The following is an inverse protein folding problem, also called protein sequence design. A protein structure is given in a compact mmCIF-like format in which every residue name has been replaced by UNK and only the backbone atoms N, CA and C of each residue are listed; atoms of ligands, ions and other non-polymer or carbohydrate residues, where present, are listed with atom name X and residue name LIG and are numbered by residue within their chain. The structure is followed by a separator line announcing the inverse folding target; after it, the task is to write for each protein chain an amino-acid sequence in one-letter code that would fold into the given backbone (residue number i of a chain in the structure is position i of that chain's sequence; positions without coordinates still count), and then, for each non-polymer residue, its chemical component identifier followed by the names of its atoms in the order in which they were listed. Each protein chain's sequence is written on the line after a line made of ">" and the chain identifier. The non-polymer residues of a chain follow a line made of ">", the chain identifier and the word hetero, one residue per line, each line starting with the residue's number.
data_IF_835537320190
#
_entry.id   IF_835537320190
#
_cell.length_a   1.000
_cell.length_b   1.000
_cell.length_c   1.000
_cell.angle_alpha   90.00
_cell.angle_beta   90.00
_cell.angle_gamma   90.00
#
_symmetry.space_group_name_H-M   'P 1'
#
loop_
_entity.id
_entity.type
_entity.pdbx_description
1 polymer ?
#
# COMPACT_ATOMS: atom_id res chain seq x y z
N UNK A 1 -7.95 10.38 13.13
CA UNK A 1 -7.95 9.40 11.85
C UNK A 1 -9.92 8.63 11.68
N UNK A 2 -10.73 9.14 12.69
CA UNK A 2 -12.07 9.48 12.69
C UNK A 2 -12.91 10.74 11.91
N UNK A 3 -12.21 11.83 11.87
CA UNK A 3 -12.87 12.98 11.67
C UNK A 3 -12.85 13.26 10.64
N UNK A 4 -13.24 14.43 10.29
CA UNK A 4 -12.58 15.14 8.66
C UNK A 4 -11.33 15.26 8.44
N UNK A 5 -11.00 15.20 6.99
CA UNK A 5 -9.46 14.59 7.16
C UNK A 5 -8.89 13.49 7.09
N UNK A 6 -9.16 12.57 7.97
CA UNK A 6 -8.69 11.37 8.59
C UNK A 6 -9.33 10.34 7.42
N UNK A 7 -9.44 9.28 7.78
CA UNK A 7 -10.42 7.73 7.46
C UNK A 7 -8.95 6.81 6.78
N UNK A 8 -9.19 5.54 6.51
CA UNK A 8 -8.90 4.35 5.99
C UNK A 8 -8.28 4.99 5.27
N UNK A 9 -8.83 5.13 3.92
CA UNK A 9 -8.33 5.44 2.86
C UNK A 9 -7.39 6.47 2.87
N UNK A 10 -7.26 7.35 3.51
CA UNK A 10 -6.37 8.53 3.66
C UNK A 10 -4.89 7.94 4.62
N UNK A 11 -5.28 6.94 5.39
CA UNK A 11 -4.35 6.66 6.31
C UNK A 11 -2.97 5.06 5.80
N UNK A 12 -4.14 4.79 4.93
CA UNK A 12 -3.31 3.24 4.33
C UNK A 12 -3.43 3.22 2.80
N UNK A 13 -4.07 4.24 2.34
CA UNK A 13 -4.13 4.54 0.74
C UNK A 13 -2.82 4.50 -0.15
N UNK A 14 -1.97 5.40 0.68
CA UNK A 14 -0.75 5.72 0.25
C UNK A 14 0.31 4.88 0.16
N UNK A 15 0.20 3.94 1.13
CA UNK A 15 0.63 2.65 0.62
C UNK A 15 0.27 1.22 -0.57
N UNK A 16 -0.76 0.78 -0.51
CA UNK A 16 -1.61 0.37 -1.49
C UNK A 16 -1.55 1.27 -2.42
N UNK A 17 -1.84 2.06 -3.25
CA UNK A 17 -2.08 3.07 -4.09
C UNK A 17 -0.49 2.83 -4.62
N UNK A 18 0.14 3.37 -4.11
CA UNK A 18 1.21 3.75 -4.55
C UNK A 18 2.22 2.51 -5.07
N UNK A 19 2.27 1.42 -4.18
CA UNK A 19 2.27 -0.17 -4.96
C UNK A 19 1.30 -0.47 -5.63
N UNK A 20 0.50 -0.14 -5.78
CA UNK A 20 0.02 -0.46 -6.92
C UNK A 20 0.23 -0.03 -8.65
N UNK A 21 0.45 1.76 -8.37
CA UNK A 21 0.93 2.65 -9.28
C UNK A 21 2.26 1.97 -9.58
N UNK A 22 2.92 2.23 -8.71
CA UNK A 22 4.31 1.12 -9.10
C UNK A 22 4.33 -0.63 -9.99
N UNK A 23 3.35 -1.35 -9.85
CA UNK A 23 3.13 -2.43 -10.29
C UNK A 23 2.78 -2.18 -11.53
N UNK A 24 1.41 -1.36 -11.99
CA UNK A 24 0.57 -1.65 -12.97
C UNK A 24 1.11 0.06 -13.88
N UNK A 25 1.33 0.86 -13.32
CA UNK A 25 1.26 2.34 -13.97
C UNK A 25 0.18 3.00 -13.32
N UNK A 26 -0.19 3.82 -14.06
CA UNK A 26 -1.07 4.88 -13.48
C UNK A 26 -2.86 4.70 -13.72
N UNK A 27 -3.35 5.08 -12.39
CA UNK A 27 -4.66 4.51 -12.95
C UNK A 27 -5.65 5.69 -13.85
N UNK A 28 -6.18 5.15 -14.43
CA UNK A 28 -7.60 5.93 -15.41
C UNK A 28 -9.24 6.61 -14.56
N UNK A 29 -9.40 5.40 -13.92
CA UNK A 29 -10.73 6.06 -13.34
C UNK A 29 -10.87 5.08 -11.80
N UNK A 30 -11.66 5.68 -11.19
CA UNK A 30 -11.91 4.83 -9.70
C UNK A 30 -14.02 5.03 -9.53
N UNK A 31 -13.82 3.99 -8.87
CA UNK A 31 -15.77 3.96 -8.64
C UNK A 31 -15.42 3.10 -7.09
N UNK A 32 -15.97 4.20 -5.97
CA UNK A 32 -16.03 3.52 -4.49
C UNK A 32 -17.08 4.08 -3.98
N UNK A 33 -17.37 3.35 -2.71
CA UNK A 33 -18.24 2.76 -1.98
C UNK A 33 -17.84 3.17 -0.52
N UNK A 34 -17.92 3.99 0.15
CA UNK A 34 -18.15 4.23 1.97
C UNK A 34 -19.12 4.24 3.05
N UNK A 35 -18.30 3.71 3.78
CA UNK A 35 -19.86 3.25 4.71
C UNK A 35 -19.21 3.51 6.55
N UNK A 36 -20.18 4.09 6.96
CA UNK A 36 -20.15 4.30 8.55
C UNK A 36 -20.61 3.00 9.30
N UNK A 37 -19.68 2.19 9.83
CA UNK A 37 -21.01 1.37 10.81
C UNK A 37 -21.35 1.36 12.31
N UNK A 38 -20.51 3.05 12.85
CA UNK A 38 -21.19 3.23 14.26
C UNK A 38 -20.62 4.47 14.04
N UNK A 39 -21.29 5.83 14.70
CA UNK A 39 -21.76 7.11 15.08
C UNK A 39 -20.47 7.32 16.40
N UNK A 40 -20.01 6.56 17.34
CA UNK A 40 -19.63 6.12 18.33
C UNK A 40 -18.34 5.49 18.37
N UNK A 41 -16.94 5.57 19.01
CA UNK A 41 -15.98 4.73 19.19
C UNK A 41 -15.66 4.88 20.46
N UNK A 42 -14.74 4.02 21.12
CA UNK A 42 -13.89 3.95 22.63
C UNK A 42 -12.57 4.29 22.16
N UNK A 43 -11.68 4.97 22.86
CA UNK A 43 -10.30 4.92 22.82
C UNK A 43 -10.04 3.82 23.51
N UNK A 44 -9.48 3.12 22.88
CA UNK A 44 -8.82 1.34 23.85
C UNK A 44 -7.35 1.62 24.21
N UNK A 45 -6.61 2.64 24.05
CA UNK A 45 -5.64 3.05 24.58
C UNK A 45 -5.12 4.44 25.23
N UNK A 46 -4.23 4.39 25.59
CA UNK A 46 -3.56 5.83 25.82
C UNK A 46 -4.45 6.33 27.14
N UNK A 47 -3.91 7.94 27.70
CA UNK A 47 -4.97 9.03 28.56
C UNK A 47 -6.45 9.00 28.64
N UNK A 48 -6.26 8.87 27.35
CA UNK A 48 -8.22 8.76 27.32
C UNK A 48 -8.83 7.42 27.17
N UNK A 49 -8.15 6.31 27.81
CA UNK A 49 -9.02 4.95 27.93
C UNK A 49 -10.24 4.94 28.52
N UNK A 50 -11.20 4.51 27.76
CA UNK A 50 -12.41 4.55 27.87
C UNK A 50 -13.31 5.07 27.96
N UNK A 51 -13.15 6.70 27.58
CA UNK A 51 -13.98 8.00 26.82
C UNK A 51 -14.28 7.26 25.19
N UNK A 52 -15.74 8.09 25.16
CA UNK A 52 -15.85 7.94 23.92
C UNK A 52 -15.49 9.06 23.08
N UNK A 53 -15.83 8.77 21.71
CA UNK A 53 -15.61 10.35 20.40
C UNK A 53 -16.59 9.86 19.75
N UNK A 54 -17.01 11.02 18.60
CA UNK A 54 -17.74 10.62 17.47
C UNK A 54 -16.84 10.11 16.03
N UNK A 55 -17.37 9.26 15.21
CA UNK A 55 -17.19 9.06 13.86
C UNK A 55 -18.18 9.83 12.85
N UNK A 56 -17.51 10.80 12.43
CA UNK A 56 -17.68 11.69 11.46
C UNK A 56 -17.93 11.61 9.64
N UNK A 57 -16.78 10.21 9.46
CA UNK A 57 -16.50 10.12 8.18
C UNK A 57 -16.53 8.48 7.82
N UNK A 58 -16.84 7.84 6.60
CA UNK A 58 -16.80 6.59 6.62
C UNK A 58 -15.67 5.77 7.38
N UNK A 59 -15.82 4.57 7.81
CA UNK A 59 -14.74 3.77 8.13
C UNK A 59 -14.40 2.81 6.99
N UNK A 60 -14.85 2.65 6.15
CA UNK A 60 -15.04 1.21 5.56
C UNK A 60 -15.58 1.93 3.91
N UNK A 61 -14.18 0.92 2.93
CA UNK A 61 -14.60 1.80 1.46
C UNK A 61 -13.89 0.57 0.87
N UNK A 62 -15.06 0.48 0.01
CA UNK A 62 -15.15 -0.54 -1.50
C UNK A 62 -14.24 0.33 -2.53
N UNK A 63 -14.04 -0.14 -3.45
CA UNK A 63 -13.35 0.49 -4.98
C UNK A 63 -13.50 -1.00 -5.96
N UNK A 64 -13.80 -0.32 -7.31
CA UNK A 64 -13.33 -0.81 -8.61
C UNK A 64 -12.38 0.27 -9.95
N UNK A 65 -11.16 0.10 -9.28
CA UNK A 65 -10.44 0.56 -10.45
C UNK A 65 -10.15 0.22 -11.44
N UNK A 66 -9.79 1.08 -12.53
CA UNK A 66 -9.09 0.61 -13.73
C UNK A 66 -7.53 1.44 -14.22
N UNK A 67 -6.59 0.73 -14.83
CA UNK A 67 -5.39 1.32 -15.13
C UNK A 67 -5.30 1.59 -16.58
N UNK A 68 -4.42 2.43 -16.32
CA UNK A 68 -4.33 3.24 -18.22
C UNK A 68 -3.92 1.65 -19.14
N UNK A 69 -3.31 0.73 -18.55
CA UNK A 69 -3.15 -0.37 -19.25
C UNK A 69 -3.92 -1.40 -19.13
N UNK A 70 -5.39 -1.30 -19.08
CA UNK A 70 -6.31 -1.70 -19.02
C UNK A 70 -6.77 -3.22 -17.53
N UNK A 71 -5.72 -3.40 -16.51
CA UNK A 71 -5.45 -3.63 -15.63
C UNK A 71 -7.31 -3.34 -14.34
N UNK A 72 -7.59 -4.23 -13.87
CA UNK A 72 -8.72 -3.63 -13.15
C UNK A 72 -8.56 -4.51 -11.86
N UNK A 73 -9.01 -3.51 -10.77
CA UNK A 73 -8.70 -3.87 -9.34
C UNK A 73 -9.72 -3.79 -8.16
N UNK A 74 -10.33 -5.24 -7.83
CA UNK A 74 -10.67 -4.59 -6.65
C UNK A 74 -10.57 -5.05 -5.11
N UNK A 75 -10.56 -3.20 -4.56
CA UNK A 75 -9.76 -2.84 -3.21
C UNK A 75 -10.95 -2.85 -2.04
N UNK A 76 -10.58 -3.32 -0.87
CA UNK A 76 -11.38 -2.50 0.55
C UNK A 76 -10.68 -2.18 1.08
N UNK A 77 -10.36 -0.98 2.13
CA UNK A 77 -9.94 -0.71 2.95
C UNK A 77 -10.64 -0.34 4.14
N UNK A 78 -10.43 -0.77 5.01
CA UNK A 78 -11.36 -0.13 6.74
C UNK A 78 -10.98 -0.61 7.50
N UNK A 79 -11.26 0.37 8.65
CA UNK A 79 -11.19 0.84 10.03
C UNK A 79 -11.89 -0.50 11.12
N UNK A 80 -13.00 -0.55 10.40
CA UNK A 80 -14.25 -1.47 11.11
C UNK A 80 -13.64 -3.19 10.95
N UNK A 81 -12.43 -4.10 10.46
CA UNK A 81 -12.55 -5.31 10.02
C UNK A 81 -12.09 -5.66 11.49
N UNK A 82 -11.66 -6.41 12.79
CA UNK A 82 -11.47 -6.68 13.05
C UNK A 82 -10.37 -8.14 13.18
N UNK A 83 -10.76 -8.85 12.29
CA UNK A 83 -9.76 -10.06 11.98
C UNK A 83 -10.12 -10.29 10.58
N UNK A 84 -8.94 -10.67 9.48
CA UNK A 84 -9.81 -11.30 8.36
C UNK A 84 -8.40 -12.54 8.25
N UNK A 85 -8.51 -13.45 7.09
CA UNK A 85 -8.07 -14.39 6.38
C UNK A 85 -7.42 -13.89 5.07
N UNK A 86 -7.75 -13.14 4.23
CA UNK A 86 -7.51 -12.71 3.22
C UNK A 86 -5.98 -12.20 3.42
N UNK A 87 -5.64 -12.24 2.07
CA UNK A 87 -4.29 -12.08 1.42
C UNK A 87 -4.30 -10.55 1.49
N UNK A 88 -3.15 -10.06 1.56
CA UNK A 88 -2.97 -8.08 1.56
C UNK A 88 -3.24 -7.60 -0.13
N UNK A 89 -2.95 -8.54 -0.80
CA UNK A 89 -2.92 -8.45 -2.40
C UNK A 89 -2.54 -9.60 -3.28
N UNK A 90 -3.66 -9.53 -4.20
CA UNK A 90 -3.20 -10.52 -4.77
C UNK A 90 -3.55 -10.27 -6.57
N UNK A 91 -2.27 -10.43 -7.32
CA UNK A 91 -2.65 -10.11 -8.63
C UNK A 91 -2.99 -11.95 -9.38
N UNK A 92 -3.91 -11.63 -10.94
CA UNK A 92 -4.07 -12.56 -11.60
C UNK A 92 -3.59 -12.15 -12.74
N UNK A 93 -2.86 -12.86 -14.12
CA UNK A 93 -1.80 -11.99 -14.70
C UNK A 93 -2.14 -13.46 -15.52
N UNK A 94 -2.25 -13.33 -17.24
CA UNK A 94 -2.23 -14.30 -18.26
C UNK A 94 -0.83 -15.32 -18.08
N UNK A 95 -0.11 -15.06 -17.32
CA UNK A 95 1.07 -16.21 -17.27
C UNK A 95 1.09 -16.88 -15.31
N UNK A 96 -0.05 -16.39 -14.83
CA UNK A 96 -0.09 -17.05 -13.12
C UNK A 96 -0.63 -15.82 -12.18
N UNK A 97 -1.22 -16.79 -11.09
CA UNK A 97 -1.52 -15.59 -9.99
C UNK A 97 -0.09 -15.55 -8.70
N UNK A 98 0.02 -13.85 -8.66
CA UNK A 98 0.93 -13.76 -7.31
C UNK A 98 0.37 -13.59 -5.89
N UNK A 99 0.17 -13.71 -4.73
CA UNK A 99 -0.08 -13.34 -3.47
C UNK A 99 1.42 -12.21 -3.11
N UNK A 100 1.00 -11.08 -2.84
CA UNK A 100 1.96 -9.67 -2.55
C UNK A 100 1.99 -10.24 -1.20
N UNK A 101 3.15 -9.46 -0.51
CA UNK A 101 3.14 -9.05 1.00
C UNK A 101 2.27 -7.73 1.38
N UNK A 102 2.29 -7.23 2.61
CA UNK A 102 1.80 -6.08 3.07
C UNK A 102 2.08 -4.86 2.50
N UNK A 103 2.13 -3.94 1.31
CA UNK A 103 3.12 -3.24 1.17
C UNK A 103 3.51 -2.39 2.42
N UNK A 104 3.30 -2.31 3.53
CA UNK A 104 3.40 -1.06 4.19
C UNK A 104 4.99 -1.38 5.15
N UNK A 105 5.13 -2.88 5.27
CA UNK A 105 6.30 -3.67 5.14
C UNK A 105 7.27 -4.08 4.33
N UNK A 106 8.35 -4.30 5.14
CA UNK A 106 9.34 -4.80 4.20
C UNK A 106 9.98 -6.53 4.45
N UNK A 107 9.99 -7.41 3.34
CA UNK A 107 10.07 -8.49 3.01
C UNK A 107 8.25 -8.93 3.43
N UNK A 108 8.39 -10.36 3.55
CA UNK A 108 6.94 -11.36 4.11
C UNK A 108 7.04 -11.94 2.59
N UNK A 109 6.36 -13.05 2.53
CA UNK A 109 6.16 -14.30 1.93
C UNK A 109 5.39 -13.96 0.37
N UNK A 110 6.26 -14.18 -0.28
CA UNK A 110 5.36 -13.89 -2.15
C UNK A 110 5.05 -15.62 -2.17
N UNK A 111 4.46 -15.78 -2.92
CA UNK A 111 3.55 -17.14 -3.05
C UNK A 111 3.29 -16.97 -4.67
N UNK A 112 3.33 -18.04 -5.70
CA UNK A 112 3.30 -17.82 -7.05
C UNK A 112 2.58 -19.28 -7.85
N UNK A 113 1.52 -18.93 -8.29
CA UNK A 113 1.04 -19.94 -8.89
C UNK A 113 0.88 -19.96 -10.76
N UNK A 114 1.57 -20.82 -11.14
CA UNK A 114 1.77 -21.02 -12.93
C UNK A 114 0.77 -21.65 -13.56
N UNK A 115 0.18 -22.54 -13.27
CA UNK A 115 -0.68 -22.83 -14.36
C UNK A 115 -2.80 -23.09 -13.38
N UNK A 116 -3.24 -23.33 -14.45
CA UNK A 116 -4.38 -23.71 -13.23
C UNK A 116 -4.38 -24.71 -12.87
N UNK A 117 -5.02 -24.57 -11.99
CA UNK A 117 -5.21 -25.75 -10.94
C UNK A 117 -3.78 -26.11 -10.50
N UNK A 118 -2.57 -25.57 -10.25
CA UNK A 118 -1.47 -25.41 -10.26
C UNK A 118 -1.46 -25.36 -8.49
N UNK A 119 -0.66 -26.08 -7.76
CA UNK A 119 -0.81 -25.39 -6.32
C UNK A 119 0.37 -24.61 -5.74
N UNK A 120 0.31 -23.51 -5.10
CA UNK A 120 0.92 -22.46 -4.59
C UNK A 120 2.31 -22.59 -4.07
N UNK A 121 2.93 -22.13 -4.94
CA UNK A 121 4.84 -22.61 -4.16
C UNK A 121 5.23 -20.82 -3.62
N UNK A 122 5.57 -21.13 -2.42
CA UNK A 122 6.35 -20.21 -1.52
C UNK A 122 7.72 -19.60 -2.02
N UNK A 123 7.98 -18.65 -2.23
CA UNK A 123 9.22 -18.10 -2.93
C UNK A 123 9.56 -17.39 -1.43
N UNK A 124 10.80 -17.89 -1.25
CA UNK A 124 11.79 -16.99 -0.37
C UNK A 124 12.44 -15.44 -0.72
N UNK A 125 12.19 -14.12 -0.10
CA UNK A 125 12.92 -12.74 -0.53
C UNK A 125 13.70 -12.96 0.55
N UNK A 126 14.25 -13.70 1.42
CA UNK A 126 15.30 -13.36 2.63
C UNK A 126 16.91 -13.43 1.50
N UNK A 127 16.95 -13.86 0.15
CA UNK A 127 18.05 -13.04 -0.49
C UNK A 127 17.89 -12.40 -1.35
N UNK A 128 16.66 -11.77 -0.75
CA UNK A 128 16.50 -10.11 -1.65
C UNK A 128 16.92 -9.10 -0.85
N UNK A 129 17.76 -7.86 -1.08
CA UNK A 129 18.19 -7.08 -0.61
C UNK A 129 17.34 -6.26 0.37
N UNK A 130 16.28 -6.26 0.48
CA UNK A 130 15.42 -5.80 0.79
C UNK A 130 14.12 -6.93 1.44
N UNK A 131 14.79 -7.80 1.33
CA UNK A 131 13.94 -8.75 2.02
C UNK A 131 14.46 -9.55 3.35
N UNK A 132 15.79 -9.30 3.89
CA UNK A 132 16.60 -9.80 4.63
C UNK A 132 16.45 -9.64 5.84
N UNK A 133 15.71 -10.05 7.02
CA UNK A 133 15.55 -9.87 8.54
C UNK A 133 16.06 -8.83 8.63
N UNK A 134 16.32 -7.66 9.67
CA UNK A 134 17.84 -6.85 9.86
C UNK A 134 17.17 -6.34 11.15
N UNK A 135 15.78 -6.37 11.86
CA UNK A 135 15.28 -5.55 13.12
C UNK A 135 14.93 -7.19 13.64
N UNK A 136 15.17 -7.45 14.95
CA UNK A 136 14.26 -8.02 16.01
C UNK A 136 13.11 -6.41 16.77
N UNK A 137 11.83 -7.47 16.93
CA UNK A 137 11.13 -6.40 17.64
C UNK A 137 10.75 -5.04 17.47
N UNK A 138 10.38 -4.66 15.62
CA UNK A 138 10.51 -3.70 15.26
C UNK A 138 9.40 -2.28 16.12
N UNK A 139 8.48 -3.06 15.97
CA UNK A 139 7.44 -2.33 16.83
C UNK A 139 7.61 -1.91 18.47
N UNK A 140 8.26 -2.36 19.11
CA UNK A 140 7.91 -2.27 20.61
C UNK A 140 6.93 -2.04 21.09
N UNK A 141 6.04 -3.56 20.53
CA UNK A 141 4.69 -3.74 21.03
C UNK A 141 4.37 -4.97 21.36
N UNK A 142 5.36 -5.63 21.69
CA UNK A 142 5.84 -7.04 22.17
C UNK A 142 7.27 -7.17 22.11
N UNK A 143 7.99 -8.23 23.07
CA UNK A 143 9.42 -8.93 22.99
C UNK A 143 9.17 -10.14 22.46
N UNK A 144 7.96 -10.77 21.74
CA UNK A 144 7.50 -11.94 20.85
C UNK A 144 7.65 -11.25 19.70
N UNK A 145 7.35 -10.22 18.74
CA UNK A 145 7.56 -9.83 17.45
C UNK A 145 8.53 -10.28 16.55
N UNK A 146 7.93 -11.17 15.46
CA UNK A 146 9.02 -11.87 14.71
C UNK A 146 10.20 -10.77 14.51
N UNK A 147 11.56 -11.90 13.76
CA UNK A 147 12.14 -10.55 12.81
C UNK A 147 11.67 -10.06 11.85
N UNK A 148 11.41 -8.88 11.49
CA UNK A 148 10.92 -8.13 10.39
C UNK A 148 12.24 -7.27 9.67
N UNK A 149 12.09 -7.21 8.30
CA UNK A 149 13.17 -6.75 7.31
C UNK A 149 12.65 -5.15 7.34
N UNK A 150 13.60 -4.27 7.65
CA UNK A 150 12.82 -2.74 7.62
C UNK A 150 14.01 -1.89 7.77
N UNK A 151 13.90 -1.02 6.21
CA UNK A 151 15.00 -0.67 5.31
C UNK A 151 14.01 1.09 4.98
N UNK A 152 13.84 1.42 5.80
CA UNK A 152 12.97 2.61 5.76
C UNK A 152 13.33 3.93 5.51
N UNK A 153 14.81 3.81 5.48
CA UNK A 153 15.64 5.01 4.77
C UNK A 153 16.18 4.77 4.05
N UNK A 154 15.66 3.34 2.72
CA UNK A 154 16.06 3.11 1.54
C UNK A 154 16.04 4.48 0.53
N UNK A 155 14.27 5.10 0.35
CA UNK A 155 13.28 5.90 -0.09
C UNK A 155 14.61 7.25 0.04
N UNK A 156 15.34 7.75 0.95
CA UNK A 156 16.12 9.11 1.35
C UNK A 156 17.41 8.69 0.77
N UNK A 157 18.05 6.92 0.74
CA UNK A 157 19.22 6.85 -0.39
C UNK A 157 19.33 7.10 -1.57
N UNK A 158 17.86 6.56 -2.26
CA UNK A 158 17.66 6.41 -3.73
C UNK A 158 17.72 7.92 -4.01
N UNK A 159 17.14 8.47 -3.34
CA UNK A 159 16.35 10.51 -3.52
C UNK A 159 17.82 10.82 -3.70
N UNK A 160 18.86 10.78 -2.71
CA UNK A 160 20.23 11.57 -3.21
C UNK A 160 21.04 10.72 -4.21
N UNK A 161 20.97 9.83 -4.21
CA UNK A 161 21.77 8.78 -5.32
C UNK A 161 21.21 9.06 -6.79
N UNK A 162 19.77 10.14 -6.65
CA UNK A 162 18.99 10.48 -8.27
C UNK A 162 19.75 12.07 -8.17
N UNK A 163 19.58 12.30 -7.00
CA UNK A 163 20.07 14.10 -7.19
C UNK A 163 21.43 13.64 -7.76
N UNK A 164 22.77 13.29 -6.89
CA UNK A 164 23.82 12.75 -7.47
C UNK A 164 24.64 12.52 -8.87
N UNK A 165 23.22 11.30 -9.42
CA UNK A 165 23.51 11.13 -10.54
C UNK A 165 22.58 11.76 -11.69
N UNK A 166 21.94 12.93 -10.82
CA UNK A 166 21.03 13.54 -12.38
C UNK A 166 19.87 12.89 -13.27
N UNK A 167 19.25 12.01 -12.10
CA UNK A 167 18.17 11.06 -12.74
C UNK A 167 16.79 11.50 -11.75
N UNK A 168 15.57 11.19 -12.05
CA UNK A 168 14.87 11.05 -11.77
C UNK A 168 14.29 10.00 -10.92
N UNK A 169 14.41 11.02 -8.73
CA UNK A 169 13.81 9.58 -8.43
C UNK A 169 12.54 8.87 -8.44
N UNK A 170 12.55 8.03 -7.47
CA UNK A 170 11.56 6.79 -7.84
C UNK A 170 10.23 7.02 -7.35
N UNK A 171 10.07 8.16 -6.48
CA UNK A 171 9.09 8.65 -5.45
C UNK A 171 8.95 10.19 -5.48
N UNK A 172 8.79 10.42 -7.03
CA UNK A 172 9.23 11.65 -7.06
C UNK A 172 7.34 12.88 -7.39
N UNK A 173 7.53 13.86 -7.02
CA UNK A 173 6.10 14.31 -6.93
C UNK A 173 5.01 14.46 -7.83
N UNK A 174 5.54 13.58 -9.10
CA UNK A 174 4.31 13.65 -10.52
C UNK A 174 3.46 12.24 -9.43
N UNK A 175 4.47 11.21 -8.76
CA UNK A 175 3.70 10.09 -8.17
C UNK A 175 3.31 10.26 -7.22
N UNK A 176 3.68 11.44 -6.26
CA UNK A 176 2.91 11.25 -5.19
C UNK A 176 1.68 12.01 -4.95
N UNK A 177 1.36 12.87 -6.53
CA UNK A 177 0.32 13.34 -6.89
C UNK A 177 -0.41 12.38 -7.50
N UNK A 178 -0.12 11.90 -7.96
CA UNK A 178 -1.07 11.22 -8.79
C UNK A 178 -1.45 9.67 -7.76
N UNK A 179 -0.74 9.63 -6.91
CA UNK A 179 -1.58 8.86 -5.62
C UNK A 179 -2.39 9.58 -4.77
N UNK A 180 -2.21 10.65 -4.58
CA UNK A 180 -3.20 12.06 -4.09
C UNK A 180 -4.11 12.02 -4.61
N UNK A 181 -4.31 11.95 -5.88
CA UNK A 181 -5.17 12.12 -6.64
C UNK A 181 -6.43 11.11 -7.46
N UNK A 182 -5.66 9.81 -6.68
CA UNK A 182 -6.44 8.64 -6.47
C UNK A 182 -7.42 8.43 -5.33
N UNK A 183 -6.63 8.77 -4.10
CA UNK A 183 -7.51 9.26 -2.63
C UNK A 183 -8.50 9.90 -2.89
N UNK A 184 -8.12 11.13 -3.35
CA UNK A 184 -9.40 11.94 -3.46
C UNK A 184 -10.18 11.73 -4.15
N UNK A 185 -10.11 11.30 -5.32
CA UNK A 185 -11.09 10.50 -6.42
C UNK A 185 -11.69 9.63 -5.88
N UNK A 186 -11.21 8.72 -4.93
CA UNK A 186 -11.79 7.38 -4.41
C UNK A 186 -12.62 8.49 -2.84
N UNK A 187 -12.74 9.45 -2.08
CA UNK A 187 -13.25 9.84 -1.58
C UNK A 187 -14.84 10.70 -2.45
N UNK A 188 -14.29 10.74 -3.18
CA UNK A 188 -15.49 11.80 -4.14
C UNK A 188 -16.45 10.76 -4.77
N UNK A 189 -15.65 9.88 -5.44
CA UNK A 189 -16.65 8.93 -5.85
C UNK A 189 -17.62 8.11 -4.98
N UNK A 190 -17.24 8.18 -3.97
CA UNK A 190 -17.67 7.64 -2.68
C UNK A 190 -19.02 8.58 -2.26
N UNK A 191 -18.57 9.34 -2.18
CA UNK A 191 -20.14 10.58 -1.93
C UNK A 191 -20.73 10.39 -3.01
N UNK A 192 -20.60 10.62 -3.55
CA UNK A 192 -21.21 11.44 -5.04
C UNK A 192 -21.86 10.15 -5.67
N UNK A 193 -21.42 8.74 -5.53
CA UNK A 193 -21.53 7.50 -6.06
C UNK A 193 -21.64 7.69 -8.08
N UNK A 194 -20.56 8.11 -8.01
CA UNK A 194 -20.26 8.07 -9.42
C UNK A 194 -19.30 7.60 -9.82
N UNK A 195 -18.51 7.19 -10.70
CA UNK A 195 -17.25 6.70 -11.72
C UNK A 195 -16.60 7.99 -11.72
N UNK A 196 -14.79 8.33 -11.25
CA UNK A 196 -14.45 9.14 -11.43
C UNK A 196 -13.37 9.05 -12.57
N UNK A 197 -12.98 10.14 -13.00
CA UNK A 197 -11.53 10.03 -13.80
C UNK A 197 -10.82 10.46 -13.43
N UNK A 198 -9.39 10.04 -13.52
CA UNK A 198 -8.29 10.81 -12.84
C UNK A 198 -8.04 11.82 -13.65
N UNK A 199 -7.17 13.47 -13.18
CA UNK A 199 -6.80 14.25 -13.66
C UNK A 199 -5.14 14.30 -14.12
N UNK A 200 -4.88 13.47 -12.73
CA UNK A 200 -3.02 13.37 -12.76
C UNK A 200 -3.06 12.19 -13.61
N UNK A 201 -1.80 12.10 -13.73
CA UNK A 201 -1.13 10.75 -14.40
C UNK A 201 0.70 10.68 -13.79
N UNK A 202 1.25 9.86 -13.82
CA UNK A 202 2.58 9.50 -13.72
C UNK A 202 3.35 8.58 -14.73
N UNK A 203 4.20 8.48 -14.70
CA UNK A 203 5.49 7.11 -15.14
C UNK A 203 5.14 6.44 -14.08
N UNK A 204 5.53 4.99 -14.58
CA UNK A 204 5.87 3.83 -13.74
C UNK A 204 7.39 3.65 -13.70
N UNK A 205 7.68 4.05 -12.31
CA UNK A 205 8.79 3.93 -11.69
C UNK A 205 9.53 2.14 -12.55
N UNK A 206 10.90 2.59 -12.57
CA UNK A 206 11.88 1.47 -12.92
C UNK A 206 11.71 0.61 -11.85
N UNK A 207 11.84 -0.69 -11.66
CA UNK A 207 12.03 -1.88 -10.70
C UNK A 207 13.71 -0.75 -10.22
N UNK A 208 13.50 -1.40 -8.66
CA UNK A 208 15.19 -1.16 -8.53
C UNK A 208 15.91 -2.70 -8.16
N UNK A 209 16.82 -2.78 -9.27
CA UNK A 209 17.57 -3.90 -9.56
C UNK A 209 18.58 -4.38 -8.27
N UNK A 210 18.85 -5.41 -7.76
CA UNK A 210 19.23 -5.91 -6.49
C UNK A 210 20.85 -5.52 -6.38
N UNK A 211 21.22 -5.22 -7.83
CA UNK A 211 23.07 -4.36 -7.20
C UNK A 211 22.90 -3.10 -7.19
N UNK A 212 22.06 -2.16 -7.86
CA UNK A 212 21.66 -1.27 -7.56
C UNK A 212 21.18 -0.66 -6.11
N UNK A 213 20.30 -1.62 -5.29
CA UNK A 213 19.72 -2.07 -4.25
C UNK A 213 21.16 -2.53 -2.96
N UNK A 214 21.57 -3.22 -2.99
CA UNK A 214 22.97 -3.08 -2.67
C UNK A 214 24.22 -2.09 -2.15
N UNK A 215 24.23 -1.60 -3.58
CA UNK A 215 25.05 -0.26 -3.81
C UNK A 215 24.97 0.95 -2.75
N UNK A 216 23.18 1.25 -2.80
CA UNK A 216 22.70 2.87 -2.12
C UNK A 216 22.57 1.83 -0.64
N UNK A 217 22.29 0.72 -0.56
CA UNK A 217 22.12 0.19 1.06
C UNK A 217 23.47 0.71 2.09
N UNK A 218 24.52 0.11 1.02
CA UNK A 218 26.34 1.10 1.64
C UNK A 218 26.22 2.74 2.08
N UNK A 219 25.27 3.36 1.85
CA UNK A 219 25.31 4.70 2.02
C UNK A 219 24.60 5.09 3.32
N UNK A 220 23.82 3.94 3.42
CA UNK A 220 23.28 4.29 4.71
C UNK A 220 23.29 3.50 5.90
#
# INVERSE_FOLDING_TARGET
>A
WFQEGGGPVIDMGPYFFTTLVNLLGPVKNIRGRGAKFSDKREYKAGPKKGETFNVEIPTSYMFNIEFQNKAIIQGFISFDVLNHKRNHMELYGTKGSIVVPDPNMFGGPVSISGEFGSEWKDISVEDKPLGKTNIVNHSGRSNEAPEQANYRGIGLAEMIDAIENNRMHRCNGELALHVLDVIECAMISSIYKVEVELRSSCVKPEPMHDDFIRQILKKI
#
